data_IF_294198294355
#
_entry.id   IF_294198294355
#
_cell.length_a   1.000
_cell.length_b   1.000
_cell.length_c   1.000
_cell.angle_alpha   90.00
_cell.angle_beta   90.00
_cell.angle_gamma   90.00
#
_symmetry.space_group_name_H-M   'P 1'
#
loop_
_entity.id
_entity.type
_entity.pdbx_description
1 polymer ?
#
# COMPACT_ATOMS: atom_id res chain seq x y z
N UNK A 1 -3.05 -0.32 2.60
CA UNK A 1 -3.35 0.39 4.00
C UNK A 1 -2.56 -0.35 4.81
N UNK A 2 -1.87 0.72 5.72
CA UNK A 2 -0.69 0.22 6.73
C UNK A 2 -1.37 0.44 8.30
N UNK A 3 -1.42 -0.18 9.00
CA UNK A 3 -2.10 -0.54 9.94
C UNK A 3 -3.12 0.06 10.28
N UNK A 4 -3.99 -0.19 9.48
CA UNK A 4 -5.56 0.64 8.96
C UNK A 4 -5.12 1.90 8.90
N UNK A 5 -4.55 2.32 8.17
CA UNK A 5 -3.86 3.90 8.42
C UNK A 5 -3.89 4.01 6.45
N UNK A 6 -4.64 4.51 5.84
CA UNK A 6 -5.09 5.06 4.65
C UNK A 6 -4.09 5.72 4.08
N UNK A 7 -2.88 5.50 3.55
CA UNK A 7 -2.08 6.48 2.65
C UNK A 7 -1.46 6.16 1.47
N UNK A 8 -1.25 6.83 0.71
CA UNK A 8 -1.04 7.47 -1.04
C UNK A 8 0.38 7.13 -1.04
N UNK A 9 0.62 6.37 -2.01
CA UNK A 9 2.14 5.86 -2.18
C UNK A 9 3.06 6.79 -3.32
N UNK A 10 3.82 7.25 -2.78
CA UNK A 10 4.82 8.56 -3.62
C UNK A 10 5.84 7.76 -4.22
N UNK A 11 5.98 6.69 -4.03
CA UNK A 11 7.15 5.82 -4.90
C UNK A 11 7.03 4.53 -4.55
N UNK A 12 7.34 3.68 -5.55
CA UNK A 12 7.45 2.52 -5.26
C UNK A 12 9.07 1.69 -6.35
N UNK A 13 9.35 1.23 -5.61
CA UNK A 13 10.89 0.49 -5.97
C UNK A 13 11.06 -0.66 -5.66
N UNK A 14 10.94 -1.61 -6.25
CA UNK A 14 10.69 -3.44 -6.36
C UNK A 14 9.53 -3.53 -4.94
N UNK A 15 10.39 -3.97 -3.71
CA UNK A 15 9.55 -4.22 -2.74
C UNK A 15 9.89 -2.88 -1.63
N UNK A 16 9.98 -1.98 -1.81
CA UNK A 16 9.97 -0.89 -1.04
C UNK A 16 9.02 0.31 -1.59
N UNK A 17 8.41 0.54 -0.45
CA UNK A 17 7.25 1.56 -0.79
C UNK A 17 7.38 2.95 -0.30
N UNK A 18 7.18 4.04 -0.46
CA UNK A 18 7.48 5.28 -0.26
C UNK A 18 6.17 6.26 -0.31
N UNK A 19 5.67 6.94 1.41
CA UNK A 19 5.18 7.57 1.35
C UNK A 19 5.31 9.18 1.88
N UNK A 20 3.86 9.86 1.01
CA UNK A 20 3.94 10.91 1.95
C UNK A 20 3.38 11.26 3.21
N UNK A 21 3.83 11.64 4.80
CA UNK A 21 2.79 11.55 5.74
C UNK A 21 2.26 13.05 6.29
N UNK A 22 1.31 13.22 6.32
CA UNK A 22 1.20 14.68 6.69
C UNK A 22 0.96 15.29 8.30
N UNK A 23 1.44 15.98 8.60
CA UNK A 23 1.15 16.46 10.14
C UNK A 23 0.25 15.94 10.94
N UNK A 24 -0.94 15.87 10.40
CA UNK A 24 -2.19 15.61 10.88
C UNK A 24 -2.22 13.66 10.69
N UNK A 25 -1.37 13.54 9.88
CA UNK A 25 -1.71 12.01 9.64
C UNK A 25 -0.25 11.60 10.54
N UNK A 26 0.65 11.67 10.88
CA UNK A 26 1.57 11.79 11.83
C UNK A 26 1.04 11.91 12.79
N UNK A 27 0.54 12.97 13.44
CA UNK A 27 -0.09 13.32 14.82
C UNK A 27 -1.39 12.45 15.48
N UNK A 28 -2.26 12.08 14.69
CA UNK A 28 -3.29 11.31 14.79
C UNK A 28 -3.23 9.35 14.64
N UNK A 29 -1.98 8.84 14.29
CA UNK A 29 -1.63 7.63 14.12
C UNK A 29 -0.48 7.11 14.94
N UNK A 30 -0.37 5.50 14.93
CA UNK A 30 0.64 5.06 15.69
C UNK A 30 1.97 5.83 15.11
N UNK A 31 2.02 6.00 14.25
CA UNK A 31 3.41 6.38 13.68
C UNK A 31 4.28 7.15 14.00
N UNK A 32 3.79 7.97 15.07
CA UNK A 32 4.81 8.55 15.85
C UNK A 32 5.74 7.69 16.24
N UNK A 33 5.03 6.01 16.67
CA UNK A 33 5.91 5.36 17.37
C UNK A 33 6.61 4.07 16.82
N UNK A 34 6.39 4.02 15.42
CA UNK A 34 7.28 3.67 14.53
C UNK A 34 8.65 3.37 14.41
N UNK A 35 8.93 2.29 14.14
CA UNK A 35 10.93 1.90 14.87
C UNK A 35 11.24 1.35 13.15
N UNK A 36 12.42 1.26 12.86
CA UNK A 36 12.78 0.75 11.66
C UNK A 36 13.09 -0.74 11.93
N UNK A 37 12.52 -1.20 10.98
CA UNK A 37 12.88 -3.02 10.70
C UNK A 37 11.18 -3.42 11.82
N UNK A 38 10.12 -2.46 12.03
CA UNK A 38 9.24 -2.87 13.13
C UNK A 38 8.14 -3.79 11.69
N UNK A 39 7.39 -4.51 11.97
CA UNK A 39 6.42 -5.43 11.25
C UNK A 39 4.76 -4.64 11.49
N UNK A 40 4.37 -4.22 9.98
CA UNK A 40 3.12 -3.52 10.03
C UNK A 40 2.23 -4.47 9.03
N UNK A 41 1.13 -4.19 9.18
CA UNK A 41 0.21 -5.11 8.88
C UNK A 41 -0.07 -4.03 7.18
N UNK A 42 -0.23 -4.81 6.57
CA UNK A 42 -0.27 -3.99 4.77
C UNK A 42 -1.66 -4.97 4.53
N UNK A 43 -2.85 -4.12 4.05
CA UNK A 43 -4.04 -4.16 3.93
C UNK A 43 -3.76 -3.89 2.17
N UNK A 44 -3.89 -4.96 1.15
CA UNK A 44 -4.16 -4.46 -0.12
C UNK A 44 -5.40 -4.16 -0.49
N UNK A 45 -5.94 -3.19 -1.05
CA UNK A 45 -7.32 -2.56 -1.90
C UNK A 45 -7.53 -3.91 -2.55
N UNK A 46 -8.75 -3.98 -2.71
CA UNK A 46 -9.61 -5.17 -3.72
C UNK A 46 -9.79 -4.50 -4.95
N UNK A 47 -9.21 -3.75 -5.26
CA UNK A 47 -9.34 -2.86 -6.21
C UNK A 47 -8.23 -3.91 -7.22
N UNK A 48 -7.08 -3.68 -6.73
CA UNK A 48 -5.73 -4.03 -6.99
C UNK A 48 -5.81 -5.37 -7.06
N UNK A 49 -7.26 -6.61 -6.95
CA UNK A 49 -6.84 -8.02 -7.33
C UNK A 49 -7.42 -7.91 -8.22
N UNK A 50 -8.77 -7.00 -8.17
CA UNK A 50 -10.11 -6.62 -9.56
C UNK A 50 -9.22 -6.11 -10.91
N UNK A 51 -8.39 -5.80 -10.39
CA UNK A 51 -7.58 -4.87 -12.28
C UNK A 51 -6.20 -5.99 -12.35
N UNK A 52 -5.75 -6.77 -11.29
CA UNK A 52 -4.49 -8.14 -11.66
C UNK A 52 -5.68 -8.91 -12.50
N UNK A 53 -7.37 -9.40 -11.86
CA UNK A 53 -7.57 -10.49 -12.68
C UNK A 53 -8.25 -9.99 -14.09
N UNK A 54 -8.79 -8.91 -13.95
CA UNK A 54 -9.05 -8.13 -15.44
C UNK A 54 -7.73 -8.42 -16.38
N UNK A 55 -6.32 -8.15 -16.11
CA UNK A 55 -5.15 -8.29 -16.50
C UNK A 55 -4.86 -9.53 -17.03
N UNK A 56 -5.22 -10.60 -15.97
CA UNK A 56 -4.86 -12.15 -16.50
C UNK A 56 -6.09 -12.61 -17.36
N UNK A 57 -7.23 -12.52 -17.53
CA UNK A 57 -8.40 -12.57 -17.72
C UNK A 57 -8.84 -12.06 -19.30
N UNK A 58 -7.64 -10.71 -19.35
CA UNK A 58 -7.67 -10.37 -21.01
C UNK A 58 -6.11 -11.27 -21.63
N UNK A 59 -5.31 -11.39 -21.04
CA UNK A 59 -3.97 -12.11 -21.53
C UNK A 59 -4.56 -13.96 -21.68
N UNK A 60 -5.51 -14.65 -20.89
CA UNK A 60 -5.63 -15.79 -21.32
C UNK A 60 -6.75 -15.47 -22.79
N UNK A 61 -7.20 -14.72 -22.86
CA UNK A 61 -8.34 -14.22 -24.29
C UNK A 61 -7.44 -13.85 -25.52
N UNK A 62 -6.16 -13.65 -25.51
CA UNK A 62 -5.58 -13.03 -26.81
C UNK A 62 -3.76 -13.76 -26.65
N UNK A 63 -4.56 -15.26 -25.95
CA UNK A 63 -3.53 -16.22 -26.28
C UNK A 63 -4.36 -17.57 -26.58
#
# INVERSE_FOLDING_TARGET
>A
TIDGISLTIANLNGSLLEFWITPHTFGRTNLQRAVSGQPANLEVDMLAKYVEKLFTARENAAG
#
